data_IF_159799883646
#
_entry.id   IF_159799883646
#
_cell.length_a   1.000
_cell.length_b   1.000
_cell.length_c   1.000
_cell.angle_alpha   90.00
_cell.angle_beta   90.00
_cell.angle_gamma   90.00
#
_symmetry.space_group_name_H-M   'P 1'
#
loop_
_entity.id
_entity.type
_entity.pdbx_description
1 polymer ?
#
# COMPACT_ATOMS: atom_id res chain seq x y z
N UNK A 1 -23.99 -9.45 -3.73
CA UNK A 1 -22.49 -8.57 -2.66
C UNK A 1 -23.03 -7.41 -2.54
N UNK A 2 -22.63 -7.36 -0.68
CA UNK A 2 -22.67 -5.90 -0.50
C UNK A 2 -20.94 -5.80 0.09
N UNK A 3 -20.77 -4.69 -0.68
CA UNK A 3 -19.61 -4.06 0.43
C UNK A 3 -19.36 -3.07 0.89
N UNK A 4 -18.58 -3.28 2.09
CA UNK A 4 -18.81 -2.02 3.48
C UNK A 4 -17.44 -1.77 3.92
N UNK A 5 -16.97 -0.15 3.60
CA UNK A 5 -15.82 0.21 3.55
C UNK A 5 -15.85 1.36 4.90
N UNK A 6 -15.08 0.66 5.91
CA UNK A 6 -15.15 1.15 7.28
C UNK A 6 -13.89 2.22 7.38
N UNK A 7 -14.35 3.85 7.23
CA UNK A 7 -13.23 4.65 6.92
C UNK A 7 -12.23 5.37 8.23
N UNK A 8 -13.55 5.28 9.44
CA UNK A 8 -12.94 5.85 10.75
C UNK A 8 -11.81 5.08 11.21
N UNK A 9 -11.69 4.15 11.18
CA UNK A 9 -10.09 3.08 11.66
C UNK A 9 -8.34 4.46 11.16
N UNK A 10 -8.50 4.37 9.42
CA UNK A 10 -7.64 5.06 9.24
C UNK A 10 -7.92 6.05 9.19
N UNK A 11 -9.07 6.95 9.99
CA UNK A 11 -8.51 8.29 9.44
C UNK A 11 -8.07 9.24 10.96
N UNK A 12 -8.60 8.29 12.15
CA UNK A 12 -8.36 8.09 13.56
C UNK A 12 -6.70 7.82 13.80
N UNK A 13 -6.39 6.56 13.09
CA UNK A 13 -4.87 6.31 13.07
C UNK A 13 -4.01 7.10 12.52
N UNK A 14 -4.56 7.68 11.31
CA UNK A 14 -3.65 8.76 10.95
C UNK A 14 -3.52 10.15 11.61
N UNK A 15 -4.52 10.72 12.06
CA UNK A 15 -4.52 11.77 13.21
C UNK A 15 -4.11 11.27 14.40
N UNK A 16 -3.95 10.77 15.06
CA UNK A 16 -3.87 10.06 16.62
C UNK A 16 -2.51 8.75 16.53
N UNK A 17 -2.42 8.38 15.88
CA UNK A 17 -1.48 7.02 15.71
C UNK A 17 -2.00 6.05 16.17
N UNK A 18 -1.80 5.10 15.70
CA UNK A 18 -2.32 3.72 16.31
C UNK A 18 -1.77 3.15 17.44
N UNK A 19 -1.20 3.92 18.51
CA UNK A 19 -1.00 3.91 19.75
C UNK A 19 -1.58 4.26 20.88
N UNK A 20 -2.87 4.93 20.32
CA UNK A 20 -3.12 6.24 20.90
C UNK A 20 -4.57 5.67 21.51
N UNK A 21 -5.41 6.71 22.51
CA UNK A 21 -6.26 5.75 23.15
C UNK A 21 -7.52 6.34 22.16
N UNK A 22 -7.33 7.11 21.28
CA UNK A 22 -8.23 7.73 20.00
C UNK A 22 -8.54 6.17 19.42
N UNK A 23 -8.01 5.38 18.94
CA UNK A 23 -7.39 4.10 18.14
C UNK A 23 -7.70 2.86 18.72
N UNK A 24 -7.83 3.12 20.47
CA UNK A 24 -7.77 2.02 20.94
C UNK A 24 -9.91 2.05 21.35
N UNK A 25 -10.13 3.70 21.81
CA UNK A 25 -11.68 3.44 22.21
C UNK A 25 -12.59 3.44 20.38
N UNK A 26 -12.33 3.71 19.00
CA UNK A 26 -12.30 2.95 18.25
C UNK A 26 -12.93 2.12 17.88
N UNK A 27 -11.89 0.68 18.27
CA UNK A 27 -11.85 -0.51 18.25
C UNK A 27 -12.54 -0.86 19.07
N UNK A 28 -12.85 -0.58 20.48
CA UNK A 28 -14.16 -0.81 21.18
C UNK A 28 -15.26 -0.66 20.61
N UNK A 29 -15.52 0.69 19.50
CA UNK A 29 -16.90 1.19 19.61
C UNK A 29 -17.04 -0.11 18.13
N UNK A 30 -16.24 -0.40 17.16
CA UNK A 30 -15.91 -0.63 15.91
C UNK A 30 -16.70 -2.41 16.32
N UNK A 31 -15.86 -3.10 17.31
CA UNK A 31 -16.27 -4.61 17.92
C UNK A 31 -17.89 -4.22 18.09
N UNK A 32 -18.21 -3.64 18.86
CA UNK A 32 -19.63 -3.11 19.36
C UNK A 32 -20.73 -3.34 17.74
N UNK A 33 -20.06 -2.24 17.32
CA UNK A 33 -21.41 -1.95 15.48
C UNK A 33 -21.07 -2.97 14.73
N UNK A 34 -19.74 -3.53 14.67
CA UNK A 34 -19.64 -4.96 14.05
C UNK A 34 -20.90 -6.00 14.38
N UNK A 35 -20.86 -6.20 16.16
CA UNK A 35 -21.61 -7.34 17.12
C UNK A 35 -23.41 -7.24 16.41
N UNK A 36 -23.82 -5.85 16.59
CA UNK A 36 -24.96 -4.96 16.48
C UNK A 36 -25.09 -5.37 14.52
N UNK A 37 -24.49 -4.79 13.93
CA UNK A 37 -24.84 -5.50 12.60
C UNK A 37 -24.62 -6.82 11.90
N UNK A 38 -23.28 -7.85 12.36
CA UNK A 38 -23.65 -8.95 12.15
C UNK A 38 -25.12 -9.87 13.19
N UNK A 39 -25.53 -9.13 14.01
CA UNK A 39 -26.60 -10.17 14.79
C UNK A 39 -27.78 -9.70 13.99
N UNK A 40 -27.85 -8.16 13.55
CA UNK A 40 -28.66 -7.86 12.37
C UNK A 40 -28.86 -8.67 11.34
N UNK A 41 -27.98 -8.56 10.56
CA UNK A 41 -27.52 -9.62 9.19
C UNK A 41 -28.56 -11.00 9.29
N UNK A 42 -27.64 -11.65 10.29
CA UNK A 42 -27.99 -13.03 10.44
C UNK A 42 -29.27 -13.85 11.00
N UNK A 43 -30.25 -12.63 11.35
CA UNK A 43 -31.57 -12.23 11.81
C UNK A 43 -32.33 -12.37 10.46
N UNK A 44 -31.52 -11.60 9.31
CA UNK A 44 -32.93 -11.33 8.17
C UNK A 44 -31.98 -12.50 6.83
N UNK A 45 -31.34 -13.45 7.42
CA UNK A 45 -30.83 -14.45 6.21
C UNK A 45 -31.32 -15.46 7.06
N UNK A 46 -31.36 -17.23 6.01
CA UNK A 46 -31.14 -18.62 6.67
C UNK A 46 -30.05 -18.50 6.78
N UNK A 47 -29.85 -19.68 7.82
CA UNK A 47 -28.13 -20.01 8.30
C UNK A 47 -27.67 -20.86 6.87
N UNK A 48 -26.56 -20.40 6.24
CA UNK A 48 -25.98 -21.17 5.18
C UNK A 48 -25.99 -20.20 4.08
N UNK A 49 -26.73 -19.45 3.76
CA UNK A 49 -27.44 -18.26 2.91
C UNK A 49 -25.98 -16.80 2.51
N UNK A 50 -25.20 -16.82 3.96
CA UNK A 50 -24.42 -16.00 3.51
C UNK A 50 -23.11 -15.69 4.03
N UNK A 51 -22.12 -15.55 3.38
CA UNK A 51 -20.38 -15.57 4.36
C UNK A 51 -20.25 -14.06 4.13
N UNK A 52 -19.88 -13.95 5.11
CA UNK A 52 -19.06 -12.61 5.48
C UNK A 52 -17.66 -12.46 5.49
N UNK A 53 -16.74 -11.77 4.96
CA UNK A 53 -15.06 -11.91 5.09
C UNK A 53 -14.66 -10.19 5.11
N UNK A 54 -14.01 -10.14 6.15
CA UNK A 54 -13.26 -9.19 6.69
C UNK A 54 -12.21 -8.85 6.57
N UNK A 55 -11.14 -8.03 6.08
CA UNK A 55 -10.56 -7.54 6.06
C UNK A 55 -9.86 -6.18 6.10
N UNK A 56 -8.26 -5.72 5.89
CA UNK A 56 -8.11 -3.62 5.88
C UNK A 56 -7.75 -4.23 4.36
N UNK A 57 -7.54 -2.76 3.60
CA UNK A 57 -6.80 -2.81 2.73
C UNK A 57 -5.17 -2.59 2.98
N UNK A 58 -4.96 -2.09 4.14
CA UNK A 58 -3.60 -1.33 4.63
C UNK A 58 -3.63 -2.07 6.58
N UNK A 59 -2.32 -2.01 6.63
CA UNK A 59 -2.08 -1.11 8.10
C UNK A 59 -1.72 -0.12 8.52
N UNK A 60 -0.61 0.07 9.42
CA UNK A 60 -0.03 1.70 9.08
C UNK A 60 0.92 1.15 9.88
N UNK A 61 1.72 2.32 9.94
CA UNK A 61 3.10 2.73 10.25
C UNK A 61 3.07 3.17 11.56
N UNK A 62 4.30 2.70 13.17
CA UNK A 62 4.19 3.49 13.99
C UNK A 62 3.72 5.02 14.16
N UNK A 63 3.72 6.30 14.89
CA UNK A 63 3.73 7.34 14.65
C UNK A 63 4.99 7.63 14.81
N UNK A 64 4.91 8.72 13.52
CA UNK A 64 6.51 9.53 13.55
C UNK A 64 7.15 10.03 14.24
N UNK A 65 6.66 10.32 15.75
CA UNK A 65 6.90 11.06 17.13
C UNK A 65 6.95 9.89 18.05
N UNK A 66 6.97 8.75 17.64
CA UNK A 66 7.03 7.50 18.33
C UNK A 66 8.22 7.65 19.87
N UNK A 67 8.55 7.65 20.56
CA UNK A 67 9.39 7.84 21.77
C UNK A 67 10.85 6.86 21.66
N UNK A 68 10.22 5.77 20.75
CA UNK A 68 11.14 4.50 20.63
C UNK A 68 11.28 4.16 18.93
N UNK A 69 12.68 4.12 18.59
CA UNK A 69 12.58 3.96 17.48
C UNK A 69 13.55 5.22 16.38
N UNK A 70 13.88 4.62 15.56
CA UNK A 70 14.48 5.88 14.53
C UNK A 70 13.39 6.27 12.94
N UNK A 71 11.80 6.73 13.53
CA UNK A 71 10.69 7.24 12.92
C UNK A 71 11.58 8.63 13.02
N UNK A 72 10.81 9.06 11.46
CA UNK A 72 10.81 10.72 11.32
C UNK A 72 9.74 11.04 10.06
N UNK A 73 9.84 11.94 9.59
CA UNK A 73 9.26 12.67 8.63
C UNK A 73 10.41 12.72 7.69
N UNK A 74 9.57 12.41 5.91
CA UNK A 74 10.25 12.78 4.79
C UNK A 74 9.25 14.11 4.03
N UNK A 75 9.94 14.87 4.02
CA UNK A 75 9.84 16.45 3.10
C UNK A 75 9.98 16.49 2.03
N UNK A 76 8.70 16.16 1.02
CA UNK A 76 8.54 15.85 -0.40
C UNK A 76 8.75 16.82 -1.11
N UNK A 77 8.56 18.10 -0.23
CA UNK A 77 8.93 19.45 -1.30
C UNK A 77 10.31 19.62 -1.83
N UNK A 78 10.91 19.93 -0.29
CA UNK A 78 12.01 20.01 -0.26
C UNK A 78 13.20 18.82 -0.99
N UNK A 79 12.43 17.25 -1.26
CA UNK A 79 13.33 16.26 -1.74
C UNK A 79 12.91 16.68 -3.45
N UNK A 80 11.49 17.13 -3.51
CA UNK A 80 11.78 17.23 -5.20
C UNK A 80 12.52 18.87 -5.75
N UNK A 81 12.89 19.69 -4.88
CA UNK A 81 13.43 21.09 -5.13
C UNK A 81 14.76 20.31 -5.52
N UNK A 82 15.29 19.47 -4.61
CA UNK A 82 16.90 19.34 -4.56
C UNK A 82 17.19 18.07 -6.07
N UNK A 83 16.39 17.40 -5.61
CA UNK A 83 16.18 16.76 -7.08
C UNK A 83 16.51 17.19 -8.80
N UNK A 84 15.34 18.49 -8.20
CA UNK A 84 15.58 19.34 -10.11
C UNK A 84 16.62 20.27 -10.05
N UNK A 85 17.03 20.31 -8.79
CA UNK A 85 18.57 20.96 -8.38
C UNK A 85 19.62 19.81 -9.23
N UNK A 86 19.60 18.73 -8.35
CA UNK A 86 20.84 17.39 -8.91
C UNK A 86 20.81 17.78 -10.57
N UNK A 87 19.55 17.69 -11.31
CA UNK A 87 19.44 17.55 -12.53
C UNK A 87 19.86 19.15 -13.39
N UNK A 88 19.11 20.06 -12.66
CA UNK A 88 19.63 21.06 -13.06
C UNK A 88 21.36 21.62 -13.63
N UNK A 89 22.38 21.00 -12.49
CA UNK A 89 23.87 20.68 -12.31
C UNK A 89 24.49 19.73 -13.19
N UNK A 90 23.21 19.03 -13.60
CA UNK A 90 24.07 17.77 -14.48
C UNK A 90 23.55 18.35 -16.09
N UNK A 91 22.69 18.56 -16.30
CA UNK A 91 22.25 18.79 -17.71
C UNK A 91 21.47 20.10 -18.19
N UNK A 92 21.79 21.14 -17.21
CA UNK A 92 21.69 22.67 -17.25
C UNK A 92 20.23 23.13 -17.04
N UNK A 93 20.29 24.03 -16.79
CA UNK A 93 18.80 25.12 -16.06
C UNK A 93 17.52 24.32 -16.77
N UNK A 94 16.51 23.68 -16.24
CA UNK A 94 15.47 23.61 -16.83
C UNK A 94 14.20 23.21 -15.38
N UNK A 95 13.26 22.72 -15.26
CA UNK A 95 12.28 22.00 -15.24
C UNK A 95 12.18 20.54 -15.43
N UNK A 96 12.49 20.05 -14.85
CA UNK A 96 12.96 18.41 -15.05
C UNK A 96 12.41 17.35 -14.11
N UNK A 97 11.32 18.09 -12.79
CA UNK A 97 11.05 17.25 -12.09
C UNK A 97 9.51 17.92 -12.66
N UNK A 98 8.25 17.12 -12.64
CA UNK A 98 7.05 17.49 -12.85
C UNK A 98 6.13 17.60 -11.31
N UNK A 99 6.40 16.50 -10.98
CA UNK A 99 5.78 16.32 -9.68
C UNK A 99 6.66 15.18 -8.65
N UNK A 100 6.53 15.61 -7.68
CA UNK A 100 6.60 14.26 -6.63
C UNK A 100 5.17 13.96 -5.94
N UNK A 101 4.60 13.18 -5.67
CA UNK A 101 3.06 12.40 -5.50
C UNK A 101 2.97 10.82 -4.79
N UNK A 102 2.86 10.49 -3.78
CA UNK A 102 3.01 9.11 -2.93
C UNK A 102 3.97 8.68 -3.50
N UNK A 103 5.22 8.90 -3.25
CA UNK A 103 6.22 8.35 -3.16
C UNK A 103 6.88 7.88 -4.33
N UNK A 104 6.08 8.75 -5.58
CA UNK A 104 6.93 8.87 -7.24
C UNK A 104 7.30 9.93 -7.60
N UNK A 105 8.59 10.28 -8.30
CA UNK A 105 9.09 11.10 -8.98
C UNK A 105 8.29 10.84 -10.38
N UNK A 106 8.28 11.95 -10.77
CA UNK A 106 7.69 12.45 -12.23
C UNK A 106 8.73 13.07 -12.99
N UNK A 107 9.29 12.74 -14.12
CA UNK A 107 10.20 13.37 -14.68
C UNK A 107 9.38 14.13 -16.32
N UNK A 108 9.86 15.28 -16.52
CA UNK A 108 9.54 16.25 -17.63
C UNK A 108 9.98 15.35 -19.04
N UNK A 109 9.24 14.35 -19.51
CA UNK A 109 9.93 13.52 -20.71
C UNK A 109 10.15 14.48 -21.64
N UNK A 110 9.32 15.66 -22.44
CA UNK A 110 9.24 16.09 -23.21
C UNK A 110 10.78 17.06 -23.39
N UNK A 111 11.14 17.32 -22.00
CA UNK A 111 12.60 18.42 -21.72
C UNK A 111 13.70 17.34 -21.97
N UNK A 112 13.50 15.99 -21.49
CA UNK A 112 14.64 15.24 -22.08
C UNK A 112 14.99 14.77 -23.23
N UNK A 113 13.52 14.49 -24.06
CA UNK A 113 13.48 14.58 -25.26
C UNK A 113 13.99 15.61 -26.09
N UNK A 114 13.63 16.92 -26.02
CA UNK A 114 14.44 17.79 -26.75
C UNK A 114 16.12 18.16 -26.16
N UNK A 115 15.99 17.57 -25.22
CA UNK A 115 17.54 17.78 -25.04
C UNK A 115 18.56 16.40 -25.15
N UNK A 116 18.07 16.25 -26.13
CA UNK A 116 18.74 14.47 -26.99
C UNK A 116 19.10 13.59 -25.53
N UNK A 117 18.88 13.63 -24.29
CA UNK A 117 19.09 12.58 -23.32
C UNK A 117 18.06 11.30 -23.24
N UNK A 118 18.78 10.11 -23.29
CA UNK A 118 18.05 8.94 -22.37
C UNK A 118 17.46 9.09 -21.08
N UNK A 119 15.79 8.69 -21.81
CA UNK A 119 15.34 8.72 -20.28
C UNK A 119 15.25 7.50 -19.47
N UNK A 120 15.96 6.27 -19.91
CA UNK A 120 15.83 5.38 -18.98
C UNK A 120 17.88 5.41 -18.00
N UNK A 121 18.21 6.38 -18.50
CA UNK A 121 19.55 7.15 -18.08
C UNK A 121 19.31 8.14 -16.65
N UNK A 122 18.51 8.93 -16.87
CA UNK A 122 18.09 9.77 -16.56
C UNK A 122 17.23 9.44 -15.10
N UNK A 123 16.49 8.36 -15.77
CA UNK A 123 15.22 7.79 -14.47
C UNK A 123 16.46 6.97 -13.40
N UNK A 124 17.01 6.17 -14.19
CA UNK A 124 18.52 5.40 -13.08
C UNK A 124 19.30 6.36 -12.16
N UNK A 125 19.68 7.65 -12.81
CA UNK A 125 20.42 8.88 -11.93
C UNK A 125 19.56 9.20 -11.20
N UNK A 126 18.12 9.36 -10.82
CA UNK A 126 17.63 10.25 -10.16
C UNK A 126 17.48 9.21 -9.02
N UNK A 127 17.09 7.52 -9.52
CA UNK A 127 17.04 6.32 -8.42
C UNK A 127 18.26 6.37 -7.18
N UNK A 128 19.21 6.45 -8.20
CA UNK A 128 20.82 6.51 -7.57
C UNK A 128 20.80 7.61 -6.37
N UNK A 129 20.52 8.83 -6.49
CA UNK A 129 20.43 9.96 -6.40
C UNK A 129 19.53 9.81 -5.35
N UNK A 130 18.68 9.54 -5.47
CA UNK A 130 17.84 9.59 -4.08
C UNK A 130 17.86 8.62 -2.65
N UNK A 131 18.50 7.85 -3.32
CA UNK A 131 19.12 6.50 -2.46
C UNK A 131 20.12 7.23 -1.26
N UNK A 132 20.32 7.75 -2.13
CA UNK A 132 21.60 9.48 -0.85
C UNK A 132 20.85 9.86 0.08
N UNK A 133 19.18 9.87 0.35
CA UNK A 133 18.55 10.64 1.33
C UNK A 133 18.28 9.78 2.70
N UNK A 134 18.64 10.24 3.52
CA UNK A 134 18.40 9.33 4.92
C UNK A 134 17.35 8.30 5.00
N UNK A 135 16.49 9.47 4.68
CA UNK A 135 14.89 8.96 4.65
C UNK A 135 14.24 8.13 3.35
N UNK A 136 15.12 7.52 2.34
CA UNK A 136 14.82 6.05 1.44
C UNK A 136 15.62 5.22 1.82
N UNK A 137 14.74 3.89 2.17
CA UNK A 137 15.33 2.62 1.77
C UNK A 137 15.51 2.02 0.33
N UNK A 138 14.39 2.39 -0.40
CA UNK A 138 15.04 1.68 -2.05
C UNK A 138 14.30 2.90 -2.94
N UNK A 139 14.95 3.27 -3.65
CA UNK A 139 14.34 3.79 -5.31
C UNK A 139 14.47 3.02 -6.33
N UNK A 140 13.76 2.47 -6.79
CA UNK A 140 13.67 1.78 -8.20
C UNK A 140 13.12 2.59 -9.65
N UNK A 141 13.92 2.71 -10.61
CA UNK A 141 13.78 3.38 -11.75
C UNK A 141 12.68 2.59 -12.63
N UNK A 142 11.25 3.55 -13.35
CA UNK A 142 10.21 2.35 -14.23
C UNK A 142 11.25 2.17 -15.26
N UNK A 143 11.92 2.40 -15.86
CA UNK A 143 13.24 1.06 -16.61
C UNK A 143 13.10 -0.34 -15.95
N UNK A 144 13.99 -0.15 -14.79
CA UNK A 144 13.97 -1.36 -13.77
C UNK A 144 12.91 -2.18 -13.86
N UNK A 145 11.63 -1.62 -13.18
CA UNK A 145 10.31 -2.00 -13.24
C UNK A 145 9.77 -2.97 -14.07
N UNK A 146 10.31 -2.42 -15.26
CA UNK A 146 9.71 -2.97 -16.27
C UNK A 146 10.82 -4.25 -17.50
N UNK A 147 11.90 -4.14 -17.29
CA UNK A 147 12.76 -4.36 -17.53
C UNK A 147 13.60 -5.86 -17.02
N UNK A 148 13.34 -5.89 -15.68
CA UNK A 148 13.73 -6.57 -14.75
C UNK A 148 12.74 -7.49 -14.35
N UNK A 149 13.20 -8.81 -13.07
CA UNK A 149 12.37 -9.50 -12.65
C UNK A 149 12.82 -9.39 -10.73
N UNK A 150 12.12 -8.92 -10.04
CA UNK A 150 12.11 -8.74 -8.63
C UNK A 150 11.56 -9.92 -8.28
N UNK A 151 12.04 -11.08 -7.90
CA UNK A 151 11.33 -12.10 -7.24
C UNK A 151 11.34 -12.48 -5.84
N UNK A 152 11.50 -11.41 -5.09
CA UNK A 152 10.92 -11.44 -3.52
C UNK A 152 11.34 -10.22 -2.90
N UNK A 153 11.13 -10.03 -1.61
CA UNK A 153 11.03 -8.89 -0.99
C UNK A 153 10.35 -7.26 -1.25
N UNK A 154 10.89 -6.34 -0.94
CA UNK A 154 10.14 -4.78 -1.21
C UNK A 154 10.06 -4.60 -3.06
N UNK A 155 11.59 -5.08 -3.38
CA UNK A 155 11.42 -4.65 -4.90
C UNK A 155 10.20 -5.40 -5.46
N UNK A 156 9.97 -6.79 -5.45
CA UNK A 156 8.50 -7.64 -6.33
C UNK A 156 7.30 -6.86 -5.49
N UNK A 157 7.14 -6.72 -4.41
CA UNK A 157 6.15 -5.65 -3.99
C UNK A 157 6.02 -4.50 -4.96
N UNK A 158 7.26 -3.51 -4.53
CA UNK A 158 7.37 -2.51 -5.59
C UNK A 158 6.74 -2.66 -6.89
N UNK A 159 7.48 -3.54 -7.47
CA UNK A 159 7.34 -3.92 -8.91
C UNK A 159 5.46 -4.43 -9.21
N UNK A 160 4.81 -5.03 -8.13
CA UNK A 160 3.39 -5.46 -8.58
C UNK A 160 2.83 -4.26 -8.22
N UNK A 161 3.31 -2.92 -7.76
CA UNK A 161 2.54 -2.28 -7.69
C UNK A 161 2.47 -1.12 -8.46
N UNK A 162 3.47 -1.38 -9.59
CA UNK A 162 3.84 -0.27 -10.42
C UNK A 162 2.99 -0.72 -12.03
N UNK A 163 2.46 -0.10 -12.29
CA UNK A 163 1.64 0.51 -13.71
C UNK A 163 2.45 1.36 -14.96
N UNK A 164 2.94 0.78 -16.37
CA UNK A 164 3.60 1.97 -16.95
C UNK A 164 3.10 3.48 -17.20
N UNK A 165 1.57 3.37 -17.18
CA UNK A 165 1.13 4.15 -17.95
C UNK A 165 0.68 5.28 -16.87
N UNK A 166 0.48 5.06 -15.38
CA UNK A 166 0.15 6.49 -14.31
C UNK A 166 1.12 6.10 -12.82
N UNK A 167 2.33 5.06 -12.89
CA UNK A 167 3.51 5.22 -11.57
C UNK A 167 3.97 6.09 -12.31
N UNK A 168 4.86 6.85 -11.56
CA UNK A 168 5.86 7.83 -12.02
C UNK A 168 7.51 6.82 -11.85
N UNK A 169 8.09 7.87 -12.98
CA UNK A 169 9.52 7.45 -13.47
C UNK A 169 10.63 6.96 -12.12
N UNK A 170 10.56 7.29 -11.14
CA UNK A 170 11.07 6.67 -9.89
C UNK A 170 10.05 6.28 -8.87
N UNK A 171 10.49 5.06 -8.32
CA UNK A 171 9.30 4.93 -6.85
C UNK A 171 10.41 4.72 -5.65
N UNK A 172 10.21 5.40 -4.95
CA UNK A 172 10.57 5.13 -3.86
C UNK A 172 9.99 4.22 -2.54
N UNK A 173 10.36 3.42 -1.90
CA UNK A 173 10.57 3.25 -0.11
C UNK A 173 11.02 3.82 0.97
N UNK A 174 10.16 4.75 1.50
CA UNK A 174 11.23 5.60 2.61
C UNK A 174 11.68 4.24 3.30
N UNK A 175 12.21 4.73 4.82
CA UNK A 175 12.92 4.41 5.92
C UNK A 175 11.90 3.75 6.69
N UNK A 176 12.14 2.33 7.74
CA UNK A 176 10.71 1.67 8.61
C UNK A 176 10.32 2.86 9.32
N UNK A 177 8.99 2.99 9.52
CA UNK A 177 8.56 4.20 10.62
C UNK A 177 9.02 5.83 10.19
N UNK A 178 9.22 5.81 9.11
CA UNK A 178 9.10 7.06 8.31
C UNK A 178 7.99 7.50 7.00
N UNK A 179 7.26 8.23 7.44
CA UNK A 179 6.05 8.62 6.65
C UNK A 179 6.33 10.43 5.75
N UNK A 180 5.86 10.32 5.00
CA UNK A 180 5.83 11.76 4.06
C UNK A 180 5.27 12.70 5.11
N UNK A 181 5.65 14.14 5.13
CA UNK A 181 5.38 14.94 5.82
C UNK A 181 4.12 15.49 5.42
N UNK A 182 3.16 15.33 6.03
CA UNK A 182 1.57 15.75 6.30
C UNK A 182 0.97 16.58 7.26
N UNK A 183 0.28 17.79 7.07
CA UNK A 183 -0.20 18.08 8.32
C UNK A 183 -1.33 17.26 9.29
N UNK A 184 -1.03 17.61 10.43
CA UNK A 184 -1.94 16.62 11.62
C UNK A 184 -2.28 14.81 10.83
N UNK A 185 -1.09 14.51 10.41
CA UNK A 185 -0.87 13.08 10.34
C UNK A 185 0.60 12.76 10.94
N UNK A 186 -0.09 11.54 11.84
CA UNK A 186 0.84 11.32 12.99
C UNK A 186 1.27 9.40 12.04
N UNK A 187 0.50 8.63 11.90
CA UNK A 187 0.87 7.91 11.37
C UNK A 187 0.00 7.79 9.70
N UNK A 188 1.00 7.03 8.57
CA UNK A 188 0.30 7.02 7.37
C UNK A 188 1.21 5.72 6.64
N UNK A 189 -0.33 5.00 6.03
CA UNK A 189 0.49 3.77 5.57
C UNK A 189 1.23 3.82 3.92
N UNK A 190 1.16 2.74 2.95
CA UNK A 190 2.21 2.72 1.75
C UNK A 190 3.39 2.26 1.91
N UNK A 191 3.66 2.04 2.87
CA UNK A 191 5.19 1.19 2.65
C UNK A 191 5.43 -0.20 2.25
N UNK A 192 6.48 -1.26 2.08
CA UNK A 192 6.48 -2.49 1.46
C UNK A 192 6.47 -3.40 3.49
N UNK A 193 6.47 -2.85 4.58
CA UNK A 193 6.71 -3.19 5.53
C UNK A 193 5.81 -3.58 6.07
N UNK A 194 5.79 -5.06 6.59
CA UNK A 194 4.60 -5.76 7.37
C UNK A 194 3.66 -4.99 8.37
N UNK A 195 3.99 -4.23 8.97
CA UNK A 195 2.86 -2.77 9.83
C UNK A 195 2.30 -2.56 8.98
N UNK A 196 2.17 -2.14 7.63
CA UNK A 196 1.42 -1.58 6.34
C UNK A 196 0.87 -2.89 5.65
N UNK A 197 1.53 -3.69 5.28
CA UNK A 197 1.21 -5.25 4.32
C UNK A 197 0.40 -6.26 4.63
N UNK A 198 0.91 -6.32 6.31
CA UNK A 198 0.21 -7.38 6.80
C UNK A 198 -1.23 -6.63 7.58
N UNK A 199 -2.38 -7.84 7.14
CA UNK A 199 -4.20 -7.40 7.47
C UNK A 199 -4.53 -8.80 8.06
N UNK A 200 -5.68 -8.21 8.65
CA UNK A 200 -6.59 -9.93 9.05
C UNK A 200 -7.15 -10.07 7.87
N UNK A 201 -7.36 -11.32 8.06
CA UNK A 201 -8.29 -11.48 6.92
C UNK A 201 -9.43 -12.91 7.28
N UNK A 202 -10.91 -12.36 7.61
CA UNK A 202 -11.82 -13.75 8.85
C UNK A 202 -12.59 -13.81 7.76
N UNK A 203 -12.79 -15.15 7.57
CA UNK A 203 -14.44 -15.99 6.94
C UNK A 203 -15.22 -16.10 7.51
N UNK A 204 -16.33 -15.78 7.87
CA UNK A 204 -17.41 -15.95 8.58
C UNK A 204 -18.92 -16.30 7.87
N UNK A 205 -19.48 -17.27 8.71
CA UNK A 205 -20.84 -17.87 8.41
C UNK A 205 -20.52 -19.10 7.39
N UNK A 206 -20.76 -19.28 6.51
CA UNK A 206 -20.83 -20.47 5.55
C UNK A 206 -19.67 -20.50 5.18
N UNK A 207 -19.29 -22.20 5.01
CA UNK A 207 -17.33 -22.54 4.99
C UNK A 207 -17.05 -23.60 5.65
N UNK A 208 -16.04 -23.56 5.97
CA UNK A 208 -15.31 -24.75 6.59
C UNK A 208 -15.56 -24.93 8.43
N UNK A 209 -16.20 -24.05 8.73
CA UNK A 209 -16.00 -24.23 10.44
C UNK A 209 -14.74 -23.19 10.85
N UNK A 210 -14.81 -23.40 12.41
CA UNK A 210 -14.00 -22.98 13.06
C UNK A 210 -12.24 -23.45 12.95
N UNK A 211 -11.58 -22.60 12.54
CA UNK A 211 -10.17 -22.92 11.87
C UNK A 211 -9.46 -21.73 11.92
N UNK A 212 -7.77 -21.69 12.50
CA UNK A 212 -7.29 -20.72 12.78
C UNK A 212 -5.72 -21.09 11.54
N UNK A 213 -5.63 -20.25 10.22
CA UNK A 213 -4.81 -20.68 9.37
C UNK A 213 -3.58 -19.87 9.90
N UNK A 214 -2.39 -20.30 9.88
CA UNK A 214 -1.44 -19.75 10.27
C UNK A 214 0.13 -19.56 8.92
N UNK A 215 -0.01 -20.17 8.09
CA UNK A 215 0.54 -20.20 6.90
C UNK A 215 0.19 -18.59 6.02
N UNK A 216 1.28 -18.33 5.02
CA UNK A 216 1.13 -16.96 4.53
C UNK A 216 0.06 -16.84 3.32
N UNK A 217 -0.94 -16.42 3.10
CA UNK A 217 -1.64 -15.80 2.49
C UNK A 217 -1.85 -14.19 1.90
N UNK A 218 -1.79 -14.26 0.35
CA UNK A 218 -1.74 -13.37 -0.38
C UNK A 218 -3.38 -12.60 -0.51
N UNK A 219 -3.49 -11.11 0.02
CA UNK A 219 -4.99 -10.68 -0.54
C UNK A 219 -5.60 -10.72 -1.98
N UNK A 220 -4.74 -11.12 -3.02
CA UNK A 220 -4.86 -11.95 -4.26
C UNK A 220 -5.87 -12.62 -4.40
N UNK A 221 -5.98 -13.72 -2.88
CA UNK A 221 -6.35 -14.43 -3.41
C UNK A 221 -7.85 -14.79 -2.84
N UNK A 222 -8.42 -13.54 -2.16
CA UNK A 222 -10.23 -13.44 -1.62
C UNK A 222 -10.87 -13.03 -2.61
N UNK A 223 -10.70 -12.59 -3.58
CA UNK A 223 -11.44 -12.34 -4.92
C UNK A 223 -12.15 -13.82 -5.79
N UNK A 224 -10.81 -14.48 -6.38
CA UNK A 224 -10.91 -15.73 -6.54
C UNK A 224 -11.89 -16.60 -5.79
N UNK A 225 -11.49 -16.98 -4.33
CA UNK A 225 -12.41 -18.03 -3.78
C UNK A 225 -13.68 -17.23 -3.61
N UNK A 226 -13.95 -16.02 -3.42
CA UNK A 226 -15.41 -15.84 -2.91
C UNK A 226 -15.93 -15.91 -4.71
N UNK A 227 -15.54 -15.78 -5.50
CA UNK A 227 -16.25 -16.35 -6.87
C UNK A 227 -16.52 -17.89 -7.03
N UNK A 228 -15.70 -18.67 -6.67
CA UNK A 228 -15.07 -19.87 -6.48
C UNK A 228 -16.69 -20.23 -5.51
N UNK A 229 -16.90 -19.98 -4.66
CA UNK A 229 -18.42 -20.03 -3.80
C UNK A 229 -18.88 -19.57 -4.26
N UNK A 230 -19.26 -18.52 -5.12
CA UNK A 230 -20.60 -18.14 -5.21
C UNK A 230 -20.75 -18.92 -6.62
N UNK A 231 -20.19 -20.00 -7.11
CA UNK A 231 -19.86 -20.44 -8.57
C UNK A 231 -20.25 -19.72 -9.98
N UNK A 232 -19.50 -18.29 -9.35
CA UNK A 232 -19.15 -17.70 -10.56
C UNK A 232 -17.62 -17.69 -11.17
N UNK A 233 -17.76 -17.09 -12.32
CA UNK A 233 -16.39 -17.02 -12.94
C UNK A 233 -15.50 -15.47 -12.19
N UNK A 234 -14.33 -16.40 -12.13
CA UNK A 234 -12.86 -15.41 -11.45
C UNK A 234 -12.98 -14.03 -12.12
N UNK A 235 -12.58 -13.00 -11.47
CA UNK A 235 -12.11 -11.55 -12.29
C UNK A 235 -10.63 -11.94 -13.31
N UNK A 236 -10.92 -11.13 -14.42
CA UNK A 236 -10.42 -11.58 -15.52
C UNK A 236 -8.87 -11.38 -15.49
N UNK A 237 -8.52 -10.81 -14.59
CA UNK A 237 -7.01 -10.33 -14.14
C UNK A 237 -6.65 -10.63 -13.13
N UNK A 238 -7.43 -11.98 -12.24
CA UNK A 238 -7.22 -12.42 -11.20
C UNK A 238 -5.76 -13.28 -11.12
N UNK A 239 -5.18 -13.27 -10.53
CA UNK A 239 -3.55 -13.75 -10.24
C UNK A 239 -3.48 -14.98 -8.71
N UNK A 240 -4.28 -14.44 -7.80
CA UNK A 240 -3.92 -15.37 -6.67
C UNK A 240 -4.59 -16.78 -7.21
N UNK A 241 -4.19 -17.46 -6.09
CA UNK A 241 -5.00 -18.84 -5.85
C UNK A 241 -5.92 -18.86 -5.05
N UNK A 242 -7.06 -19.70 -5.16
CA UNK A 242 -8.03 -19.88 -4.27
C UNK A 242 -7.76 -20.25 -2.96
N UNK A 243 -8.25 -19.90 -2.31
CA UNK A 243 -8.23 -20.45 -0.43
C UNK A 243 -8.46 -22.03 -0.25
N UNK A 244 -8.24 -23.45 -0.43
CA UNK A 244 -8.63 -24.18 0.01
C UNK A 244 -8.94 -24.40 1.29
N UNK A 245 -8.60 -23.87 2.28
CA UNK A 245 -9.45 -24.14 3.74
C UNK A 245 -10.62 -23.46 3.62
N UNK A 246 -11.27 -22.58 2.14
CA UNK A 246 -12.51 -21.84 2.74
C UNK A 246 -13.13 -22.96 1.57
N UNK A 247 -12.54 -23.35 0.34
CA UNK A 247 -13.72 -24.17 -0.60
C UNK A 247 -13.82 -25.50 -0.94
N UNK A 248 -12.92 -26.11 0.17
CA UNK A 248 -12.46 -27.60 -0.10
C UNK A 248 -13.01 -28.19 1.18
N UNK A 249 -14.44 -27.99 1.29
CA UNK A 249 -15.30 -28.42 2.28
C UNK A 249 -15.94 -30.22 2.28
#
# INVERSE_FOLDING_TARGET
>A
MLNICLDSSRRIAEAYGPESIEVEDMYYRLDRDLADFLTFLFAQVEKGNVTVVLTSDHGTSPSYDMACGETDRFNARQFEVIVNGFLNVRYGTGDWVVAYNDKCVWLNHNRIYERGLNLAEVQNEVAIFAMQFRGVSHALSATAMRSSYFGSGYARRMQNSFYPRRSGDVVLNLMPGWIEEQERCRSLSGSMYGYDTEVPLVFYGTGAGQQHVGRSVDMTAVAPTLARLAGATQPAASEGEVLPEIVDL
#
